data_IF_743159714322
#
_entry.id   IF_743159714322
#
_cell.length_a   1.000
_cell.length_b   1.000
_cell.length_c   1.000
_cell.angle_alpha   90.00
_cell.angle_beta   90.00
_cell.angle_gamma   90.00
#
_symmetry.space_group_name_H-M   'P 1'
#
loop_
_entity.id
_entity.type
_entity.pdbx_description
1 polymer ?
#
# COMPACT_ATOMS: atom_id res chain seq x y z
N UNK A 1 2.48 -4.63 -4.23
CA UNK A 1 1.83 -3.80 -3.11
C UNK A 1 0.08 -2.81 -4.07
N UNK A 2 -0.62 -2.54 -3.17
CA UNK A 2 -1.98 -2.25 -3.74
C UNK A 2 -1.45 -0.97 -4.20
N UNK A 3 -2.36 -0.49 -5.42
CA UNK A 3 -2.50 0.19 -6.42
C UNK A 3 -4.13 0.80 -6.57
N UNK A 4 -4.30 2.19 -6.71
CA UNK A 4 -5.55 2.33 -7.19
C UNK A 4 -5.68 3.35 -8.43
N UNK A 5 -6.93 3.44 -8.75
CA UNK A 5 -7.12 4.09 -9.93
C UNK A 5 -7.53 5.63 -9.56
N UNK A 6 -7.57 6.36 -8.52
CA UNK A 6 -7.12 7.37 -7.50
C UNK A 6 -7.52 7.39 -6.37
N UNK A 7 -7.05 7.48 -5.35
CA UNK A 7 -6.34 7.57 -4.22
C UNK A 7 -7.30 8.83 -3.37
N UNK A 8 -8.25 9.18 -3.34
CA UNK A 8 -8.97 9.94 -2.65
C UNK A 8 -9.01 9.60 -1.40
N UNK A 9 -8.43 10.67 -0.71
CA UNK A 9 -8.10 10.95 0.85
C UNK A 9 -9.64 11.07 1.99
N UNK A 10 -9.38 10.30 3.07
CA UNK A 10 -10.30 10.76 4.10
C UNK A 10 -10.04 11.96 4.67
N UNK A 11 -11.41 12.89 4.43
CA UNK A 11 -11.43 14.37 5.09
C UNK A 11 -10.41 14.46 6.19
N UNK A 12 -10.94 14.15 7.00
CA UNK A 12 -10.47 13.94 8.85
C UNK A 12 -8.58 13.39 8.79
N UNK A 13 -8.31 12.55 7.56
CA UNK A 13 -6.76 12.19 7.67
C UNK A 13 -6.36 13.39 7.37
N UNK A 14 -7.09 13.88 6.29
CA UNK A 14 -6.12 14.98 5.34
C UNK A 14 -6.05 16.42 6.51
N UNK A 15 -7.04 16.42 6.64
CA UNK A 15 -6.92 17.79 7.84
C UNK A 15 -6.21 17.69 9.02
N UNK A 16 -5.96 16.31 9.82
CA UNK A 16 -5.09 15.87 10.35
C UNK A 16 -3.52 15.77 10.33
N UNK A 17 -3.49 15.51 8.89
CA UNK A 17 -1.88 16.09 8.18
C UNK A 17 -1.69 16.92 8.26
N UNK A 18 -2.37 17.77 7.61
CA UNK A 18 -2.22 19.39 7.37
C UNK A 18 -1.86 20.11 8.48
N UNK A 19 -2.46 19.59 9.62
CA UNK A 19 -2.36 20.51 11.12
C UNK A 19 -0.80 19.54 11.92
N UNK A 20 -0.47 19.09 11.02
CA UNK A 20 1.14 18.11 11.60
C UNK A 20 0.58 17.58 12.81
N UNK A 21 -0.57 17.09 13.13
CA UNK A 21 -1.29 16.37 14.44
C UNK A 21 -0.60 15.21 14.17
N UNK A 22 -0.30 14.08 15.55
CA UNK A 22 0.12 13.05 15.24
C UNK A 22 -0.75 11.85 15.12
N UNK A 23 -2.22 12.16 15.74
CA UNK A 23 -2.95 11.23 15.27
C UNK A 23 -3.23 10.85 13.79
N UNK A 24 -2.96 11.43 12.67
CA UNK A 24 -3.12 11.30 11.66
C UNK A 24 -2.12 10.25 11.28
N UNK A 25 -1.17 9.76 12.14
CA UNK A 25 -0.60 8.42 11.51
C UNK A 25 -1.36 7.66 12.34
N UNK A 26 -1.83 7.73 13.71
CA UNK A 26 -2.43 6.50 14.05
C UNK A 26 -3.85 6.44 13.26
N UNK A 27 -4.35 7.28 12.59
CA UNK A 27 -5.64 7.12 11.19
C UNK A 27 -4.91 5.95 10.24
N UNK A 28 -3.70 6.69 9.70
CA UNK A 28 -3.45 6.18 8.50
C UNK A 28 -2.99 4.86 9.17
N UNK A 29 -2.10 4.67 10.22
CA UNK A 29 -2.11 2.76 9.94
C UNK A 29 -3.68 1.70 10.79
N UNK A 30 -4.21 2.54 11.39
CA UNK A 30 -5.27 1.99 10.96
C UNK A 30 -5.77 1.50 9.98
N UNK A 31 -6.12 2.32 9.23
CA UNK A 31 -6.14 1.89 7.73
C UNK A 31 -5.26 0.73 6.89
N UNK A 32 -4.17 1.00 7.47
CA UNK A 32 -2.67 0.30 6.52
C UNK A 32 -2.84 -1.46 7.04
N UNK A 33 -3.19 -1.61 8.05
CA UNK A 33 -3.54 -2.86 8.67
C UNK A 33 -4.69 -3.51 8.44
N UNK A 34 -4.55 -5.16 8.39
CA UNK A 34 -5.70 -5.97 8.51
C UNK A 34 -5.97 -6.11 9.41
N UNK A 35 -6.96 -7.18 9.98
CA UNK A 35 -7.16 -7.34 11.56
C UNK A 35 -6.19 -8.36 12.16
N UNK A 36 -5.36 -8.91 11.54
CA UNK A 36 -3.93 -9.29 12.08
C UNK A 36 -3.12 -8.57 12.87
N UNK A 37 -3.06 -7.60 12.41
CA UNK A 37 -2.19 -6.49 12.40
C UNK A 37 -2.55 -5.54 13.48
N UNK A 38 -3.94 -5.38 14.08
CA UNK A 38 -4.42 -4.79 14.98
C UNK A 38 -4.37 -5.54 16.24
N UNK A 39 -3.85 -6.58 16.14
CA UNK A 39 -3.91 -7.61 17.53
C UNK A 39 -2.44 -8.00 17.74
N UNK A 40 -1.35 -6.91 16.94
CA UNK A 40 0.02 -7.31 17.46
C UNK A 40 0.93 -8.67 17.06
N UNK A 41 -0.16 -8.87 16.27
CA UNK A 41 0.50 -10.33 15.08
C UNK A 41 1.79 -9.79 13.95
N UNK A 42 2.60 -8.72 14.76
CA UNK A 42 3.84 -8.85 13.83
C UNK A 42 4.72 -9.78 13.72
N UNK A 43 5.59 -10.90 12.58
CA UNK A 43 5.95 -11.55 13.03
C UNK A 43 8.15 -11.50 13.46
N UNK A 44 7.94 -10.04 13.72
CA UNK A 44 8.99 -9.58 14.04
C UNK A 44 8.78 -9.49 15.63
N UNK A 45 9.00 -9.93 16.92
CA UNK A 45 9.06 -9.26 17.90
C UNK A 45 9.37 -7.91 18.58
N UNK A 46 8.65 -7.76 19.17
CA UNK A 46 8.99 -6.02 19.83
C UNK A 46 8.57 -5.39 18.62
N UNK A 47 8.53 -5.17 17.51
CA UNK A 47 7.88 -4.01 16.46
C UNK A 47 6.71 -3.50 16.36
N UNK A 48 6.90 -2.65 16.96
CA UNK A 48 4.98 -1.74 17.00
C UNK A 48 4.98 -0.93 15.68
N UNK A 49 4.64 -0.95 14.58
CA UNK A 49 4.47 -0.30 13.50
C UNK A 49 3.74 0.82 14.15
N UNK A 50 2.88 1.21 14.51
CA UNK A 50 2.64 2.71 15.30
C UNK A 50 3.22 3.45 15.73
N UNK A 51 4.68 2.74 16.86
CA UNK A 51 5.75 3.96 17.22
C UNK A 51 6.59 4.11 15.87
N UNK A 52 6.53 3.16 14.85
CA UNK A 52 7.54 4.30 14.33
C UNK A 52 7.06 5.13 12.87
N UNK A 53 5.92 5.02 12.71
CA UNK A 53 4.69 5.98 12.13
C UNK A 53 4.55 7.58 12.53
N UNK A 54 4.84 7.28 14.17
CA UNK A 54 4.63 8.12 14.83
C UNK A 54 6.07 8.74 15.39
N UNK A 55 7.25 7.96 15.35
CA UNK A 55 8.36 8.76 15.21
C UNK A 55 8.46 9.78 13.92
N UNK A 56 8.04 8.98 13.07
CA UNK A 56 8.41 9.66 11.74
C UNK A 56 8.08 10.85 11.72
N UNK A 57 6.18 11.35 12.38
CA UNK A 57 5.85 12.55 11.88
C UNK A 57 5.65 13.32 13.02
N UNK A 58 6.81 12.85 14.47
CA UNK A 58 7.03 13.59 15.06
C UNK A 58 8.56 14.45 15.03
N UNK A 59 9.09 13.74 14.14
CA UNK A 59 10.56 14.32 13.84
C UNK A 59 9.99 15.79 13.00
N UNK A 60 10.41 17.17 14.04
CA UNK A 60 10.10 18.09 13.82
C UNK A 60 10.47 18.97 12.39
N UNK A 61 11.80 18.22 11.59
CA UNK A 61 12.66 18.68 10.95
C UNK A 61 11.33 18.44 9.33
N UNK A 62 10.44 17.46 9.92
CA UNK A 62 9.76 16.99 8.30
C UNK A 62 8.04 17.64 8.90
N UNK A 63 8.12 18.81 9.01
CA UNK A 63 6.94 19.89 8.92
C UNK A 63 5.84 19.83 7.56
N UNK A 64 4.61 19.39 8.14
CA UNK A 64 3.98 18.85 7.11
C UNK A 64 4.28 18.39 5.54
N UNK A 65 5.27 17.04 6.01
CA UNK A 65 5.11 15.84 4.62
C UNK A 65 3.96 15.15 4.72
N UNK A 66 3.36 15.05 5.67
CA UNK A 66 2.49 14.18 5.59
C UNK A 66 1.22 14.70 4.54
N UNK A 67 1.21 16.16 4.83
CA UNK A 67 -0.24 17.01 4.83
C UNK A 67 0.01 17.16 3.24
N UNK A 68 1.26 16.94 2.77
CA UNK A 68 2.00 17.29 1.38
C UNK A 68 1.59 16.29 0.10
N UNK A 69 2.01 14.94 1.20
CA UNK A 69 1.75 13.74 0.22
C UNK A 69 0.53 13.47 -0.16
N UNK A 70 -0.35 13.46 1.24
CA UNK A 70 -2.04 13.19 0.88
C UNK A 70 -2.47 13.85 0.20
N UNK A 71 -2.57 15.36 -0.12
CA UNK A 71 -3.03 16.32 -0.78
C UNK A 71 -2.73 15.91 -2.54
N UNK A 72 -1.06 15.51 -2.76
CA UNK A 72 -0.65 14.68 -3.86
C UNK A 72 -1.43 13.45 -3.92
N UNK A 73 -1.85 12.58 -3.03
CA UNK A 73 -2.53 11.45 -3.26
C UNK A 73 -4.17 11.45 -3.67
N UNK A 74 -4.59 13.00 -2.80
CA UNK A 74 -5.91 12.89 -2.97
C UNK A 74 -6.09 13.82 -4.46
N UNK A 75 -5.17 14.30 -5.33
CA UNK A 75 -5.43 14.98 -6.19
C UNK A 75 -4.80 13.84 -7.69
N UNK A 76 -4.25 12.98 -7.60
CA UNK A 76 -4.15 11.90 -7.79
C UNK A 76 -5.48 11.22 -9.12
N UNK A 77 -5.73 11.91 -10.43
CA UNK A 77 -6.82 11.19 -10.97
C UNK A 77 -6.26 10.63 -12.46
N UNK A 78 -5.30 10.16 -12.88
CA UNK A 78 -4.97 10.01 -14.63
C UNK A 78 -4.14 8.47 -13.99
N UNK A 79 -4.86 7.90 -13.18
CA UNK A 79 -4.17 6.23 -12.91
C UNK A 79 -4.69 5.12 -13.94
N UNK A 80 -5.72 5.25 -14.12
CA UNK A 80 -6.18 4.68 -15.78
C UNK A 80 -5.91 4.89 -16.84
N UNK A 81 -5.55 6.18 -17.31
CA UNK A 81 -4.66 6.73 -18.51
C UNK A 81 -3.30 6.19 -18.40
N UNK A 82 -2.64 6.58 -17.59
CA UNK A 82 -1.53 5.94 -17.30
C UNK A 82 -1.15 4.48 -17.69
N UNK A 83 -2.13 3.45 -16.30
CA UNK A 83 -2.05 2.20 -17.01
C UNK A 83 -2.44 1.24 -18.20
N UNK A 84 -2.95 2.02 -18.89
CA UNK A 84 -3.54 1.68 -19.94
C UNK A 84 -2.23 1.76 -21.13
N UNK A 85 -1.30 2.60 -20.58
CA UNK A 85 -0.08 2.66 -21.18
C UNK A 85 1.02 1.88 -21.30
N UNK A 86 0.69 1.15 -20.29
CA UNK A 86 2.02 0.26 -19.65
C UNK A 86 1.54 -1.47 -20.56
N UNK A 87 3.22 -1.59 -21.50
CA UNK A 87 3.19 -2.76 -22.03
C UNK A 87 4.42 -3.66 -21.75
N UNK A 88 4.72 -3.78 -20.39
CA UNK A 88 5.46 -4.15 -19.35
C UNK A 88 4.55 -5.54 -18.77
N UNK A 89 5.47 -6.52 -18.59
CA UNK A 89 4.51 -7.62 -17.04
C UNK A 89 4.51 -7.30 -15.95
N UNK A 90 3.16 -7.08 -15.64
CA UNK A 90 2.60 -6.33 -14.42
C UNK A 90 2.12 -7.35 -13.41
N UNK A 91 2.16 -7.29 -12.25
CA UNK A 91 1.69 -8.10 -10.92
C UNK A 91 1.27 -7.23 -10.05
N UNK A 92 -0.33 -7.45 -9.75
CA UNK A 92 -0.81 -6.69 -8.89
C UNK A 92 -0.86 -7.27 -7.87
N UNK A 93 -0.59 -7.40 -6.41
CA UNK A 93 -0.43 -8.26 -5.19
C UNK A 93 -1.55 -7.34 -4.31
N UNK A 94 -2.69 -7.71 -4.10
CA UNK A 94 -4.35 -6.77 -3.19
C UNK A 94 -3.80 -8.04 -2.00
N UNK A 95 -3.93 -6.94 -0.97
CA UNK A 95 -5.11 -7.79 0.26
C UNK A 95 -6.05 -7.77 0.60
N UNK A 96 -6.98 -8.74 0.90
CA UNK A 96 -8.36 -8.67 0.71
C UNK A 96 -8.47 -7.83 1.59
N UNK A 97 -8.45 -7.22 3.04
CA UNK A 97 -8.64 -6.33 4.07
C UNK A 97 -8.25 -5.32 3.56
N UNK A 98 -6.91 -5.03 2.53
CA UNK A 98 -6.56 -3.50 2.44
C UNK A 98 -7.96 -2.73 2.37
N UNK A 99 -7.77 -1.55 3.17
CA UNK A 99 -8.56 -0.53 3.68
C UNK A 99 -8.22 0.85 2.96
N UNK A 100 -6.69 1.07 2.70
CA UNK A 100 -6.25 1.90 2.22
C UNK A 100 -6.35 1.94 0.25
N UNK A 101 -6.61 0.74 0.21
CA UNK A 101 -6.62 0.50 -1.19
C UNK A 101 -7.01 -0.50 -1.43
N UNK A 102 -8.64 -0.45 -1.82
CA UNK A 102 -9.55 -1.37 -1.15
C UNK A 102 -9.98 -2.68 -2.29
N UNK A 103 -9.54 -3.43 -1.84
CA UNK A 103 -9.75 -4.69 -3.60
C UNK A 103 -9.78 -4.84 -4.64
N UNK A 104 -11.32 -3.84 -4.68
CA UNK A 104 -11.82 -3.70 -5.32
C UNK A 104 -11.56 -2.58 -6.56
N UNK A 105 -10.99 -1.69 -5.88
CA UNK A 105 -10.32 -0.70 -6.87
C UNK A 105 -9.10 -0.81 -7.38
N UNK A 106 -8.35 -1.87 -6.66
CA UNK A 106 -7.24 -2.73 -6.83
C UNK A 106 -6.87 -3.51 -8.17
N UNK A 107 -8.31 -4.17 -8.52
CA UNK A 107 -8.57 -4.33 -9.44
C UNK A 107 -9.18 -4.11 -10.72
N UNK A 108 -10.08 -2.53 -10.69
CA UNK A 108 -10.39 -2.03 -11.37
C UNK A 108 -8.57 -1.41 -12.23
N UNK A 109 -7.71 -0.83 -11.27
CA UNK A 109 -6.57 -0.91 -11.77
C UNK A 109 -6.08 -1.83 -12.49
N UNK A 110 -5.91 -2.81 -11.98
CA UNK A 110 -5.83 -4.02 -12.84
C UNK A 110 -5.82 -4.55 -14.17
N UNK A 111 -7.24 -4.23 -14.35
CA UNK A 111 -8.15 -4.29 -15.45
C UNK A 111 -7.59 -2.98 -16.88
N UNK A 112 -7.15 -2.24 -16.04
CA UNK A 112 -6.36 -1.31 -17.41
C UNK A 112 -5.14 -1.64 -17.87
N UNK A 113 -4.70 -2.45 -17.29
CA UNK A 113 -2.83 -2.91 -17.52
C UNK A 113 -3.34 -4.32 -18.35
N UNK A 114 -3.20 -4.34 -19.70
CA UNK A 114 -3.19 -5.43 -20.63
C UNK A 114 -2.40 -6.29 -20.36
N UNK A 115 -2.72 -7.82 -19.91
CA UNK A 115 -1.65 -8.72 -19.26
C UNK A 115 -1.14 -8.87 -17.88
N UNK A 116 -1.96 -7.83 -17.23
CA UNK A 116 -1.46 -7.64 -15.58
C UNK A 116 -2.19 -9.05 -15.16
N UNK A 117 -1.11 -9.45 -14.12
CA UNK A 117 -1.50 -10.54 -13.22
C UNK A 117 -2.18 -10.25 -12.13
N UNK A 118 -3.23 -10.68 -11.19
CA UNK A 118 -3.94 -10.18 -9.83
C UNK A 118 -3.54 -11.37 -9.17
N UNK A 119 -2.98 -11.10 -7.58
CA UNK A 119 -3.01 -12.31 -6.56
C UNK A 119 -3.32 -11.31 -5.69
N UNK A 120 -4.47 -12.29 -4.78
CA UNK A 120 -5.04 -11.40 -4.11
C UNK A 120 -4.42 -12.22 -2.44
N UNK A 121 -4.25 -12.10 -1.60
CA UNK A 121 -3.56 -12.28 -0.17
C UNK A 121 -4.96 -12.07 0.81
N UNK A 122 -5.53 -13.48 1.36
CA UNK A 122 -6.82 -13.37 2.03
C UNK A 122 -5.66 -12.64 3.43
N UNK A 123 -7.04 -12.35 4.28
CA UNK A 123 -6.51 -11.64 6.05
C UNK A 123 -5.55 -10.70 6.00
N UNK A 124 -5.28 -10.20 4.73
CA UNK A 124 -4.32 -9.47 4.65
C UNK A 124 -4.57 -8.01 4.05
N UNK A 125 -3.92 -6.93 4.74
CA UNK A 125 -4.50 -5.73 4.87
C UNK A 125 -3.41 -4.74 3.73
N UNK A 126 -2.88 -3.71 3.55
CA UNK A 126 -2.34 -2.63 2.85
C UNK A 126 -0.25 -3.30 3.12
N UNK A 127 -0.45 -3.69 4.22
CA UNK A 127 1.13 -3.52 4.83
C UNK A 127 1.53 -5.04 4.57
N UNK A 128 1.39 -5.43 3.46
CA UNK A 128 1.71 -6.98 2.69
C UNK A 128 2.74 -7.73 2.92
N UNK A 129 3.73 -7.18 2.99
CA UNK A 129 5.09 -6.90 3.31
C UNK A 129 5.66 -7.56 4.44
N UNK A 130 4.47 -6.77 5.60
CA UNK A 130 4.66 -6.93 6.78
C UNK A 130 3.84 -7.95 7.66
N UNK A 131 2.41 -8.18 7.18
CA UNK A 131 1.55 -8.65 7.58
C UNK A 131 1.65 -10.50 6.83
N UNK A 132 2.08 -10.34 5.64
CA UNK A 132 2.07 -12.03 4.98
C UNK A 132 3.04 -11.70 4.08
N UNK A 133 4.65 -11.70 4.67
CA UNK A 133 5.90 -11.72 4.18
C UNK A 133 6.45 -12.82 3.39
N UNK A 134 6.09 -13.80 4.18
CA UNK A 134 6.60 -15.12 2.98
C UNK A 134 5.85 -15.39 1.65
N UNK A 135 4.12 -15.51 1.73
CA UNK A 135 3.54 -15.37 0.76
C UNK A 135 3.35 -14.04 -0.62
N UNK A 136 3.88 -13.02 0.36
CA UNK A 136 4.10 -12.00 -0.88
C UNK A 136 5.77 -12.25 -1.39
N UNK A 137 6.50 -12.75 -0.78
CA UNK A 137 8.16 -13.48 -1.39
C UNK A 137 7.89 -14.31 -2.24
N UNK A 138 7.20 -15.06 -1.90
CA UNK A 138 6.65 -16.09 -3.09
C UNK A 138 5.90 -15.66 -4.53
N UNK A 139 5.00 -15.10 -4.09
CA UNK A 139 4.13 -14.90 -5.14
C UNK A 139 5.70 -14.15 -5.78
N UNK A 140 5.96 -12.65 -5.34
CA UNK A 140 7.25 -12.07 -5.80
C UNK A 140 8.48 -13.01 -7.02
N UNK A 141 8.61 -14.08 -6.00
CA UNK A 141 9.70 -14.75 -6.73
C UNK A 141 9.27 -15.17 -7.92
N UNK A 142 8.04 -16.06 -7.60
CA UNK A 142 7.36 -16.96 -9.10
C UNK A 142 7.01 -15.96 -10.42
N UNK A 143 6.73 -14.65 -10.19
CA UNK A 143 6.70 -13.57 -11.25
C UNK A 143 7.72 -13.20 -12.09
N UNK A 144 8.63 -12.74 -10.96
CA UNK A 144 10.11 -12.44 -11.65
C UNK A 144 11.12 -13.78 -12.62
N UNK A 145 10.64 -14.85 -11.81
CA UNK A 145 11.16 -16.05 -12.53
C UNK A 145 10.11 -16.30 -14.07
N UNK A 146 9.37 -16.42 -14.19
CA UNK A 146 8.62 -16.32 -14.69
C UNK A 146 8.88 -15.00 -16.66
N UNK A 147 8.89 -14.28 -15.88
CA UNK A 147 8.78 -12.70 -16.69
C UNK A 147 10.41 -12.07 -17.06
N UNK A 148 11.69 -12.77 -16.01
CA UNK A 148 12.77 -12.31 -16.08
C UNK A 148 13.54 -13.52 -15.41
N UNK A 149 13.56 -13.68 -16.38
CA UNK A 149 14.59 -15.50 -16.29
C UNK A 149 16.36 -15.03 -16.21
N UNK A 150 17.04 -15.33 -15.04
CA UNK A 150 18.17 -14.77 -15.05
C UNK A 150 18.71 -15.68 -15.89
N UNK A 151 19.75 -14.98 -16.86
CA UNK A 151 20.87 -15.57 -17.83
C UNK A 151 21.50 -16.99 -17.12
N UNK A 152 21.22 -18.26 -17.35
CA UNK A 152 21.83 -19.13 -16.97
C UNK A 152 23.35 -19.16 -17.20
N UNK A 153 24.00 -19.28 -16.09
CA UNK A 153 25.83 -19.11 -16.06
C UNK A 153 26.41 -20.16 -15.93
#
# INVERSE_FOLDING_TARGET
MGGASAIPMNPELLRLAEESNPKAVDLMMDFAHGPAGHFGGHPVPGLYHLNVGSMIVQNKEIKDTLGVDFRACDNYKNGPEIAKKLDLPTLSILGAEDRMCRLKEGKILADYIKGSEVKIIEDCGHMMLLEEADQTLEILKKFIAENYPLPIS
#
